data_IF_719339355555
#
_entry.id   IF_719339355555
#
_cell.length_a   1.000
_cell.length_b   1.000
_cell.length_c   1.000
_cell.angle_alpha   90.00
_cell.angle_beta   90.00
_cell.angle_gamma   90.00
#
_symmetry.space_group_name_H-M   'P 1'
#
loop_
_entity.id
_entity.type
_entity.pdbx_description
1 polymer ?
2 non-polymer ?
3 non-polymer ?
4 non-polymer ?
5 water ?
#
# COMPACT_ATOMS: atom_id res chain seq x y z
N UNK A 1 13.24 8.88 -7.08
CA UNK A 1 12.25 9.79 -7.66
C UNK A 1 11.44 10.45 -6.57
N UNK A 2 10.27 10.99 -6.94
CA UNK A 2 9.46 11.83 -6.06
C UNK A 2 8.51 10.98 -5.24
N UNK A 3 8.54 11.17 -3.92
CA UNK A 3 7.56 10.49 -3.08
C UNK A 3 6.14 10.96 -3.37
N UNK A 4 5.95 12.26 -3.69
CA UNK A 4 4.59 12.69 -3.96
C UNK A 4 4.03 11.96 -5.18
N UNK A 5 4.85 11.78 -6.19
CA UNK A 5 4.38 11.11 -7.40
C UNK A 5 3.98 9.68 -7.10
N UNK A 6 4.79 8.98 -6.31
CA UNK A 6 4.50 7.58 -5.97
C UNK A 6 3.26 7.50 -5.08
N UNK A 7 3.15 8.39 -4.11
CA UNK A 7 2.00 8.39 -3.19
C UNK A 7 0.67 8.61 -3.89
N UNK A 8 0.63 9.45 -4.93
CA UNK A 8 -0.62 9.83 -5.61
C UNK A 8 -0.82 9.11 -6.94
N UNK A 9 0.02 8.12 -7.24
CA UNK A 9 -0.03 7.48 -8.55
C UNK A 9 -1.34 6.71 -8.73
N UNK A 10 -1.92 6.79 -9.91
CA UNK A 10 -3.08 5.97 -10.21
C UNK A 10 -2.63 4.82 -11.10
N UNK A 11 -2.98 3.58 -10.74
CA UNK A 11 -2.64 2.46 -11.61
C UNK A 11 -3.44 2.53 -12.91
N UNK A 12 -2.81 2.08 -14.00
CA UNK A 12 -3.51 1.92 -15.27
C UNK A 12 -4.58 0.83 -15.21
N UNK A 13 -5.61 1.01 -16.06
CA UNK A 13 -6.60 -0.05 -16.21
C UNK A 13 -5.92 -1.36 -16.62
N UNK A 14 -4.95 -1.31 -17.55
CA UNK A 14 -4.36 -2.53 -18.08
C UNK A 14 -3.61 -3.30 -16.99
N UNK A 15 -2.82 -2.60 -16.16
CA UNK A 15 -2.09 -3.32 -15.12
C UNK A 15 -3.01 -3.87 -14.05
N UNK A 16 -4.01 -3.07 -13.61
CA UNK A 16 -4.95 -3.57 -12.61
C UNK A 16 -5.63 -4.84 -13.12
N UNK A 17 -6.08 -4.82 -14.36
CA UNK A 17 -6.75 -6.03 -14.86
C UNK A 17 -5.78 -7.19 -15.05
N UNK A 18 -4.52 -6.91 -15.44
CA UNK A 18 -3.52 -7.97 -15.61
C UNK A 18 -3.27 -8.70 -14.29
N UNK A 19 -3.05 -7.95 -13.21
CA UNK A 19 -2.76 -8.62 -11.96
C UNK A 19 -4.02 -9.15 -11.28
N UNK A 20 -5.18 -8.56 -11.57
CA UNK A 20 -6.43 -9.15 -11.07
C UNK A 20 -6.67 -10.53 -11.68
N UNK A 21 -6.47 -10.62 -12.99
CA UNK A 21 -6.62 -11.93 -13.67
C UNK A 21 -5.60 -12.95 -13.15
N UNK A 22 -4.36 -12.51 -12.87
CA UNK A 22 -3.34 -13.39 -12.34
C UNK A 22 -3.71 -13.91 -10.96
N UNK A 23 -4.24 -13.02 -10.11
CA UNK A 23 -4.66 -13.40 -8.77
C UNK A 23 -5.83 -14.37 -8.84
N UNK A 24 -6.80 -14.07 -9.71
CA UNK A 24 -7.96 -14.94 -9.86
C UNK A 24 -7.53 -16.34 -10.30
N UNK A 25 -6.55 -16.40 -11.20
CA UNK A 25 -6.04 -17.70 -11.69
C UNK A 25 -5.42 -18.50 -10.57
N UNK A 26 -4.56 -17.87 -9.75
CA UNK A 26 -3.98 -18.62 -8.63
C UNK A 26 -5.03 -19.03 -7.61
N UNK A 27 -5.98 -18.13 -7.29
CA UNK A 27 -7.05 -18.48 -6.36
C UNK A 27 -7.85 -19.66 -6.90
N UNK A 28 -8.14 -19.67 -8.21
CA UNK A 28 -8.84 -20.81 -8.81
C UNK A 28 -8.07 -22.10 -8.64
N UNK A 29 -6.75 -22.05 -8.82
CA UNK A 29 -5.89 -23.22 -8.65
C UNK A 29 -5.72 -23.64 -7.20
N UNK A 30 -6.11 -22.82 -6.25
CA UNK A 30 -5.80 -23.08 -4.85
C UNK A 30 -4.34 -22.91 -4.48
N UNK A 31 -3.62 -22.03 -5.16
CA UNK A 31 -2.18 -21.90 -4.88
C UNK A 31 -1.76 -20.44 -5.01
N UNK A 32 -2.23 -19.59 -4.08
CA UNK A 32 -1.88 -18.16 -4.12
C UNK A 32 -0.48 -17.91 -3.57
N UNK A 33 0.32 -17.12 -4.28
CA UNK A 33 1.68 -16.80 -3.83
C UNK A 33 1.71 -15.42 -3.17
N UNK A 34 2.64 -15.21 -2.24
CA UNK A 34 2.82 -13.86 -1.68
C UNK A 34 3.11 -12.87 -2.81
N UNK A 35 3.93 -13.29 -3.80
CA UNK A 35 4.28 -12.39 -4.89
C UNK A 35 3.08 -11.90 -5.67
N UNK A 36 2.22 -12.83 -6.10
CA UNK A 36 1.06 -12.41 -6.90
C UNK A 36 0.06 -11.63 -6.06
N UNK A 37 -0.14 -12.05 -4.81
CA UNK A 37 -1.08 -11.30 -3.95
C UNK A 37 -0.58 -9.89 -3.76
N UNK A 38 0.74 -9.73 -3.61
CA UNK A 38 1.29 -8.38 -3.46
C UNK A 38 1.15 -7.57 -4.74
N UNK A 39 1.45 -8.16 -5.90
CA UNK A 39 1.30 -7.42 -7.15
C UNK A 39 -0.13 -6.91 -7.30
N UNK A 40 -1.11 -7.77 -7.00
CA UNK A 40 -2.50 -7.34 -7.14
C UNK A 40 -2.81 -6.25 -6.11
N UNK A 41 -2.38 -6.44 -4.85
CA UNK A 41 -2.66 -5.42 -3.82
C UNK A 41 -1.98 -4.10 -4.18
N UNK A 42 -0.77 -4.16 -4.73
CA UNK A 42 -0.06 -2.94 -5.15
C UNK A 42 -0.86 -2.15 -6.19
N UNK A 43 -1.53 -2.86 -7.11
CA UNK A 43 -2.42 -2.17 -8.04
C UNK A 43 -3.67 -1.65 -7.33
N UNK A 44 -4.26 -2.47 -6.47
CA UNK A 44 -5.53 -2.09 -5.81
C UNK A 44 -5.39 -0.83 -4.97
N UNK A 45 -4.29 -0.71 -4.22
CA UNK A 45 -4.19 0.45 -3.33
C UNK A 45 -3.87 1.70 -4.13
N UNK A 46 -3.46 1.57 -5.41
CA UNK A 46 -3.26 2.72 -6.30
C UNK A 46 -4.46 2.97 -7.19
N UNK A 47 -5.59 2.32 -6.92
CA UNK A 47 -6.79 2.54 -7.75
C UNK A 47 -7.44 3.88 -7.43
N UNK A 48 -8.24 4.38 -8.37
CA UNK A 48 -9.08 5.54 -8.08
C UNK A 48 -10.29 5.20 -7.23
N UNK A 49 -10.59 3.92 -7.04
CA UNK A 49 -11.88 3.50 -6.53
C UNK A 49 -11.77 2.97 -5.11
N UNK A 50 -12.61 3.49 -4.23
CA UNK A 50 -12.57 3.13 -2.83
C UNK A 50 -12.63 1.63 -2.57
N UNK A 51 -13.56 0.90 -3.23
CA UNK A 51 -13.68 -0.52 -2.94
C UNK A 51 -12.39 -1.24 -3.28
N UNK A 52 -11.71 -0.81 -4.35
CA UNK A 52 -10.42 -1.45 -4.70
C UNK A 52 -9.40 -1.21 -3.60
N UNK A 53 -9.28 0.05 -3.16
CA UNK A 53 -8.23 0.35 -2.19
C UNK A 53 -8.46 -0.45 -0.93
N UNK A 54 -9.74 -0.53 -0.49
CA UNK A 54 -10.03 -1.28 0.72
C UNK A 54 -9.63 -2.74 0.58
N UNK A 55 -9.85 -3.32 -0.60
CA UNK A 55 -9.50 -4.71 -0.79
C UNK A 55 -7.99 -4.89 -0.82
N UNK A 56 -7.31 -3.94 -1.43
CA UNK A 56 -5.84 -4.01 -1.40
C UNK A 56 -5.25 -3.97 -0.01
N UNK A 57 -5.82 -3.14 0.89
CA UNK A 57 -5.38 -3.08 2.27
C UNK A 57 -5.58 -4.43 2.96
N UNK A 58 -6.75 -5.05 2.78
CA UNK A 58 -6.95 -6.38 3.39
C UNK A 58 -5.90 -7.39 2.90
N UNK A 59 -5.65 -7.40 1.61
CA UNK A 59 -4.67 -8.34 1.06
C UNK A 59 -3.28 -8.09 1.60
N UNK A 60 -2.89 -6.81 1.78
CA UNK A 60 -1.58 -6.54 2.37
C UNK A 60 -1.54 -6.95 3.84
N UNK A 61 -2.62 -6.72 4.57
CA UNK A 61 -2.57 -7.10 5.98
C UNK A 61 -2.49 -8.60 6.14
N UNK A 62 -3.09 -9.33 5.20
CA UNK A 62 -2.96 -10.79 5.18
C UNK A 62 -1.53 -11.21 4.98
N UNK A 63 -0.77 -10.46 4.15
CA UNK A 63 0.60 -10.83 3.86
C UNK A 63 1.54 -10.53 5.01
N UNK A 64 1.20 -9.55 5.85
CA UNK A 64 2.18 -9.02 6.81
C UNK A 64 2.85 -10.10 7.67
N UNK A 65 2.13 -11.02 8.31
CA UNK A 65 2.82 -12.05 9.12
C UNK A 65 3.51 -13.14 8.30
N UNK A 66 3.33 -13.16 6.99
CA UNK A 66 3.98 -14.16 6.14
C UNK A 66 5.26 -13.65 5.48
N UNK A 67 5.54 -12.36 5.62
CA UNK A 67 6.63 -11.75 4.90
C UNK A 67 7.94 -11.84 5.66
N UNK A 68 9.02 -12.07 4.91
CA UNK A 68 10.35 -11.79 5.42
C UNK A 68 10.50 -10.29 5.68
N UNK A 69 11.56 -9.94 6.41
CA UNK A 69 11.81 -8.54 6.75
C UNK A 69 11.79 -7.65 5.51
N UNK A 70 12.43 -8.07 4.43
CA UNK A 70 12.49 -7.22 3.25
C UNK A 70 11.14 -7.15 2.55
N UNK A 71 10.32 -8.18 2.71
CA UNK A 71 8.98 -8.12 2.14
C UNK A 71 8.10 -7.19 2.96
N UNK A 72 8.19 -7.28 4.30
CA UNK A 72 7.30 -6.49 5.16
C UNK A 72 7.51 -5.00 4.94
N UNK A 73 8.74 -4.59 4.60
CA UNK A 73 9.00 -3.18 4.32
C UNK A 73 8.11 -2.69 3.20
N UNK A 74 8.04 -3.47 2.12
CA UNK A 74 7.17 -3.15 1.00
C UNK A 74 5.70 -3.15 1.44
N UNK A 75 5.27 -4.18 2.19
CA UNK A 75 3.85 -4.22 2.58
C UNK A 75 3.45 -3.02 3.42
N UNK A 76 4.31 -2.63 4.38
CA UNK A 76 3.98 -1.52 5.26
C UNK A 76 3.94 -0.21 4.47
N UNK A 77 4.88 -0.02 3.53
CA UNK A 77 4.85 1.17 2.69
C UNK A 77 3.53 1.29 1.94
N UNK A 78 3.09 0.21 1.29
CA UNK A 78 1.84 0.34 0.53
C UNK A 78 0.60 0.28 1.43
N UNK A 79 0.71 -0.23 2.67
CA UNK A 79 -0.39 -0.05 3.65
C UNK A 79 -0.51 1.43 4.04
N UNK A 80 0.61 2.13 4.16
CA UNK A 80 0.53 3.59 4.37
C UNK A 80 -0.09 4.29 3.18
N UNK A 81 0.34 3.95 1.96
CA UNK A 81 -0.24 4.54 0.75
C UNK A 81 -1.76 4.32 0.72
N UNK A 82 -2.17 3.05 0.84
CA UNK A 82 -3.60 2.73 0.70
C UNK A 82 -4.47 3.43 1.75
N UNK A 83 -4.03 3.40 3.00
CA UNK A 83 -4.81 4.08 4.05
C UNK A 83 -4.86 5.59 3.81
N UNK A 84 -3.74 6.19 3.37
CA UNK A 84 -3.77 7.61 2.98
C UNK A 84 -4.84 7.91 1.94
N UNK A 85 -4.97 7.03 0.92
CA UNK A 85 -5.92 7.24 -0.15
C UNK A 85 -7.37 7.20 0.34
N UNK A 86 -7.63 6.54 1.47
CA UNK A 86 -8.97 6.42 2.04
C UNK A 86 -9.24 7.46 3.10
N UNK A 87 -8.29 8.36 3.33
CA UNK A 87 -8.32 9.31 4.44
C UNK A 87 -8.37 8.58 5.78
N UNK A 88 -7.75 7.38 5.82
CA UNK A 88 -7.41 6.74 7.10
C UNK A 88 -6.06 7.25 7.57
N UNK A 89 -6.01 8.54 7.93
CA UNK A 89 -4.71 9.17 8.11
C UNK A 89 -3.97 8.63 9.33
N UNK A 90 -4.70 8.40 10.41
CA UNK A 90 -4.13 7.86 11.63
C UNK A 90 -3.40 6.54 11.36
N UNK A 91 -4.07 5.65 10.68
CA UNK A 91 -3.52 4.34 10.37
C UNK A 91 -2.37 4.46 9.41
N UNK A 92 -2.50 5.35 8.42
CA UNK A 92 -1.38 5.58 7.52
C UNK A 92 -0.14 6.05 8.29
N UNK A 93 -0.31 7.01 9.22
CA UNK A 93 0.84 7.48 9.98
C UNK A 93 1.41 6.39 10.89
N UNK A 94 0.53 5.56 11.44
CA UNK A 94 0.97 4.44 12.27
C UNK A 94 1.86 3.51 11.47
N UNK A 95 1.45 3.20 10.24
CA UNK A 95 2.26 2.32 9.42
C UNK A 95 3.60 2.97 9.08
N UNK A 96 3.61 4.26 8.70
CA UNK A 96 4.90 4.82 8.31
C UNK A 96 5.80 5.03 9.52
N UNK A 97 5.23 5.31 10.69
CA UNK A 97 6.08 5.50 11.85
C UNK A 97 6.61 4.18 12.35
N UNK A 98 5.93 3.09 12.03
CA UNK A 98 6.50 1.77 12.27
C UNK A 98 7.73 1.54 11.42
N UNK A 99 7.63 1.87 10.13
CA UNK A 99 8.78 1.82 9.26
C UNK A 99 9.93 2.66 9.81
N UNK A 100 9.62 3.86 10.32
CA UNK A 100 10.68 4.74 10.78
C UNK A 100 11.29 4.24 12.07
N UNK A 101 10.52 3.53 12.89
CA UNK A 101 11.10 2.95 14.09
C UNK A 101 12.23 2.00 13.72
N UNK A 102 12.03 1.20 12.67
CA UNK A 102 13.05 0.27 12.21
C UNK A 102 14.08 0.93 11.29
N UNK A 103 13.75 2.07 10.66
CA UNK A 103 14.66 2.74 9.73
C UNK A 103 14.63 4.25 9.98
N UNK A 104 15.20 4.70 11.10
CA UNK A 104 15.03 6.11 11.49
C UNK A 104 15.60 7.10 10.51
N UNK A 105 16.60 6.71 9.72
CA UNK A 105 17.22 7.61 8.77
C UNK A 105 16.60 7.52 7.39
N UNK A 106 15.58 6.68 7.22
CA UNK A 106 14.89 6.52 5.95
C UNK A 106 14.13 7.80 5.63
N UNK A 107 14.75 8.73 4.90
CA UNK A 107 14.08 10.00 4.64
C UNK A 107 12.97 9.88 3.61
N UNK A 108 12.93 8.79 2.83
CA UNK A 108 11.77 8.56 1.97
C UNK A 108 10.54 8.32 2.82
N UNK A 109 10.68 7.51 3.86
CA UNK A 109 9.61 7.36 4.83
C UNK A 109 9.26 8.68 5.49
N UNK A 110 10.28 9.50 5.80
CA UNK A 110 10.02 10.79 6.44
C UNK A 110 9.20 11.69 5.53
N UNK A 111 9.52 11.69 4.23
CA UNK A 111 8.77 12.50 3.30
C UNK A 111 7.34 11.98 3.18
N UNK A 112 7.15 10.65 3.17
CA UNK A 112 5.79 10.08 3.20
C UNK A 112 5.02 10.53 4.45
N UNK A 113 5.70 10.58 5.60
CA UNK A 113 5.05 11.04 6.81
C UNK A 113 4.59 12.49 6.67
N UNK A 114 5.45 13.33 6.11
CA UNK A 114 5.08 14.73 5.88
C UNK A 114 3.88 14.85 4.96
N UNK A 115 3.84 14.04 3.88
CA UNK A 115 2.77 14.21 2.91
C UNK A 115 1.44 13.74 3.49
N UNK A 116 1.46 12.69 4.33
CA UNK A 116 0.23 12.24 5.01
C UNK A 116 -0.23 13.29 6.03
N UNK A 117 0.71 13.80 6.82
CA UNK A 117 0.34 14.78 7.82
C UNK A 117 -0.23 16.05 7.19
N UNK A 118 0.37 16.47 6.07
CA UNK A 118 -0.09 17.67 5.37
C UNK A 118 -1.54 17.51 4.93
N UNK A 119 -1.87 16.34 4.37
CA UNK A 119 -3.23 16.07 3.91
C UNK A 119 -4.19 16.02 5.10
N UNK A 120 -3.74 15.38 6.20
CA UNK A 120 -4.59 15.20 7.36
C UNK A 120 -4.97 16.55 7.95
N UNK A 121 -3.98 17.42 8.06
CA UNK A 121 -4.24 18.74 8.64
C UNK A 121 -5.03 19.62 7.69
N UNK A 122 -4.78 19.51 6.38
CA UNK A 122 -5.60 20.21 5.41
C UNK A 122 -7.07 19.82 5.52
N UNK A 123 -7.35 18.59 5.93
CA UNK A 123 -8.73 18.11 6.11
C UNK A 123 -9.31 18.47 7.47
N UNK A 124 -8.59 19.20 8.30
CA UNK A 124 -9.01 19.54 9.65
C UNK A 124 -8.84 18.46 10.68
N UNK A 125 -8.08 17.40 10.38
CA UNK A 125 -7.96 16.25 11.29
C UNK A 125 -6.61 16.22 12.05
X LIG B 1 7.32 -7.79 -2.30
X LIG B 1 7.71 -9.10 -2.99
X LIG B 1 8.52 -7.38 -1.67
X LIG B 1 7.05 -9.20 -4.66
X LIG C 1 5.04 -5.41 -7.61
X LIG C 1 5.89 -6.49 -7.29
X LIG C 1 5.91 -4.25 -8.11
X LIG C 1 6.57 -3.69 -7.01
X LIG C 1 6.27 -2.36 -6.72
X LIG C 1 7.00 -2.06 -5.43
X LIG C 1 8.38 -1.94 -5.76
X LIG D 1 -7.01 3.46 -11.33
X LIG D 1 -8.09 2.41 -11.50
X LIG D 1 -7.11 4.31 -12.45
X LIG D 1 -8.31 2.14 -13.28
X LIG E 1 -0.95 -15.96 0.45
X LIG E 1 -1.73 -15.37 1.45
X LIG E 1 0.41 -16.28 1.04
X LIG E 1 0.81 -17.61 0.82
X LIG E 1 0.20 -18.53 1.68
X LIG E 1 1.14 -19.70 1.93
X LIG E 1 0.40 -20.88 1.72
X LIG F 1 -5.41 4.01 -17.60
#
# INVERSE_FOLDING_TARGET
GSMEAVLNELVSVEDLLKFEKKFQSEKAAGSVSKSTQFEYAWCLVRSKYNDDIRKGIVLLEELLPKGSKEEQRDYVFYLAVGNYRLKEYEKALKYVRGLLQTEPQNNQAKELERLIDKAMKKDGL
BME C1 C2 O1 S2
PEG C1 O1 C2 O2 C3 C4 O4
BME C1 C2 O1 S2
PEG C1 O1 C2 O2 C3 C4 O4
NA NA
#
